data_IF_952621945715
#
_entry.id   IF_952621945715
#
_cell.length_a   1.000
_cell.length_b   1.000
_cell.length_c   1.000
_cell.angle_alpha   90.00
_cell.angle_beta   90.00
_cell.angle_gamma   90.00
#
_symmetry.space_group_name_H-M   'P 1'
#
loop_
_entity.id
_entity.type
_entity.pdbx_description
1 polymer ?
#
# COMPACT_ATOMS: atom_id res chain seq x y z
N UNK A 1 -10.25 24.35 -4.07
CA UNK A 1 -10.37 24.64 -2.88
C UNK A 1 -9.13 24.54 -2.09
N UNK A 2 -9.29 24.21 -0.83
CA UNK A 2 -8.08 23.66 0.07
C UNK A 2 -6.73 23.39 0.03
N UNK A 3 -7.38 21.80 -0.46
CA UNK A 3 -6.81 21.06 -1.89
C UNK A 3 -5.40 20.91 -2.90
N UNK A 4 -6.16 21.74 -3.16
CA UNK A 4 -5.47 22.38 -4.57
C UNK A 4 -4.34 23.37 -4.32
N UNK A 5 -4.51 24.13 -2.89
CA UNK A 5 -2.78 24.91 -2.30
C UNK A 5 -2.12 24.11 -1.46
N UNK A 6 -2.38 22.93 -1.44
CA UNK A 6 -1.55 22.06 -0.59
C UNK A 6 -0.37 21.22 -1.64
N UNK A 7 -0.86 21.02 -2.59
CA UNK A 7 -0.25 20.09 -3.62
C UNK A 7 0.88 20.88 -4.63
N UNK A 8 2.15 20.26 -5.06
CA UNK A 8 3.14 21.01 -5.18
C UNK A 8 2.91 21.40 -7.10
N UNK A 9 3.76 21.99 -7.38
CA UNK A 9 3.13 22.72 -8.86
C UNK A 9 3.49 21.15 -10.21
N UNK A 10 4.11 20.63 -9.61
CA UNK A 10 4.06 19.07 -10.58
C UNK A 10 2.78 18.64 -10.62
N UNK A 11 2.57 18.35 -9.34
CA UNK A 11 1.03 17.70 -8.91
C UNK A 11 -0.21 18.56 -9.88
N UNK A 12 -0.51 19.65 -9.82
CA UNK A 12 -1.32 20.51 -10.29
C UNK A 12 -1.94 19.97 -11.69
N UNK A 13 -0.41 19.62 -12.21
CA UNK A 13 -1.05 19.37 -13.98
C UNK A 13 -1.61 18.50 -13.97
N UNK A 14 -2.04 17.43 -13.40
CA UNK A 14 -2.81 16.34 -13.18
C UNK A 14 -4.25 16.38 -12.55
N UNK A 15 -4.46 17.50 -11.60
CA UNK A 15 -5.71 17.86 -11.26
C UNK A 15 -6.56 18.99 -11.79
N UNK A 16 -5.95 20.30 -12.50
CA UNK A 16 -6.37 21.18 -13.27
C UNK A 16 -7.91 21.17 -13.74
N UNK A 17 -8.38 20.42 -13.99
CA UNK A 17 -9.08 20.82 -14.79
C UNK A 17 -10.44 20.16 -13.72
N UNK A 18 -10.36 19.76 -12.40
CA UNK A 18 -11.41 18.91 -11.58
C UNK A 18 -10.94 20.15 -9.93
N UNK A 19 -10.08 21.19 -9.88
CA UNK A 19 -9.59 21.80 -8.88
C UNK A 19 -11.05 22.52 -8.09
N UNK A 20 -12.03 22.22 -8.55
CA UNK A 20 -13.66 22.69 -8.01
C UNK A 20 -14.35 21.52 -6.88
N UNK A 21 -13.63 20.29 -7.50
CA UNK A 21 -14.15 19.08 -6.94
C UNK A 21 -13.24 18.78 -5.87
N UNK A 22 -13.20 18.78 -4.59
CA UNK A 22 -12.55 18.20 -3.75
C UNK A 22 -11.92 16.86 -3.34
N UNK A 23 -13.70 16.20 -3.74
CA UNK A 23 -13.24 14.48 -3.86
C UNK A 23 -12.76 13.85 -5.63
N UNK A 24 -13.56 14.35 -6.20
CA UNK A 24 -12.56 14.07 -7.81
C UNK A 24 -11.01 14.33 -7.36
N UNK A 25 -10.77 15.17 -6.89
CA UNK A 25 -9.47 15.40 -7.00
C UNK A 25 -8.46 14.51 -6.11
N UNK A 26 -9.24 14.25 -5.13
CA UNK A 26 -9.01 13.24 -4.20
C UNK A 26 -8.37 12.23 -5.15
N UNK A 27 -9.65 11.74 -5.40
CA UNK A 27 -9.56 10.35 -6.11
C UNK A 27 -8.41 10.33 -7.28
N UNK A 28 -8.41 11.50 -7.92
CA UNK A 28 -7.25 11.15 -9.16
C UNK A 28 -5.94 11.35 -8.35
N UNK A 29 -5.67 12.07 -7.36
CA UNK A 29 -4.15 11.84 -6.83
C UNK A 29 -4.33 10.53 -6.15
N UNK A 30 -5.26 9.92 -5.48
CA UNK A 30 -5.35 8.13 -5.55
C UNK A 30 -4.83 7.25 -6.30
N UNK A 31 -5.36 7.69 -7.30
CA UNK A 31 -4.92 6.81 -8.19
C UNK A 31 -3.79 6.74 -9.00
N UNK A 32 -3.55 8.25 -8.97
CA UNK A 32 -2.07 8.14 -9.38
C UNK A 32 -1.00 8.45 -8.18
N UNK A 33 -0.79 7.98 -7.00
CA UNK A 33 0.47 7.77 -5.70
C UNK A 33 -0.39 6.58 -5.24
N UNK A 34 -1.81 6.30 -5.10
CA UNK A 34 -1.74 5.05 -4.52
C UNK A 34 -1.96 3.55 -5.64
N UNK A 35 -0.93 3.32 -6.21
CA UNK A 35 -1.28 1.84 -7.06
C UNK A 35 -1.71 0.64 -6.68
N UNK A 36 -2.49 0.74 -5.85
CA UNK A 36 -3.27 -0.52 -5.37
C UNK A 36 -3.19 -1.67 -6.56
N UNK A 37 -1.95 -1.59 -7.56
CA UNK A 37 -1.54 -2.61 -7.88
C UNK A 37 -1.02 -4.24 -7.15
N UNK A 38 -1.05 -5.42 -7.81
CA UNK A 38 -0.69 -6.86 -7.19
C UNK A 38 0.78 -6.52 -6.55
N UNK A 39 1.61 -5.64 -7.18
CA UNK A 39 3.43 -5.85 -6.54
C UNK A 39 3.12 -4.69 -5.37
N UNK A 40 2.27 -3.63 -5.45
CA UNK A 40 2.26 -3.14 -4.21
C UNK A 40 2.07 -3.71 -2.89
N UNK A 41 0.75 -4.62 -3.08
CA UNK A 41 0.62 -5.56 -1.52
C UNK A 41 1.49 -6.34 -1.91
N UNK A 42 2.05 -7.00 -2.43
CA UNK A 42 3.46 -8.08 -2.35
C UNK A 42 4.47 -7.45 -1.70
N UNK A 43 4.85 -6.35 -2.08
CA UNK A 43 6.07 -5.84 -1.49
C UNK A 43 5.52 -5.65 0.49
N UNK A 44 4.16 -4.99 0.32
CA UNK A 44 3.30 -4.53 2.08
C UNK A 44 4.33 -6.22 2.34
N UNK A 45 3.48 -7.53 1.98
CA UNK A 45 3.45 -8.34 3.12
C UNK A 45 4.74 -9.00 2.63
N UNK A 46 5.78 -8.70 1.97
CA UNK A 46 7.33 -8.97 2.11
C UNK A 46 7.83 -8.58 2.85
N UNK A 47 7.55 -7.16 3.47
CA UNK A 47 8.18 -6.44 4.87
C UNK A 47 7.35 -6.83 5.54
N UNK A 48 5.87 -6.80 5.94
CA UNK A 48 5.23 -7.46 6.78
C UNK A 48 6.30 -9.27 7.67
N UNK A 49 6.42 -9.81 6.74
CA UNK A 49 6.66 -11.26 6.61
C UNK A 49 8.41 -10.78 6.62
N UNK A 50 9.36 -10.00 6.63
CA UNK A 50 10.29 -9.51 7.08
C UNK A 50 10.95 -9.18 7.96
N UNK A 51 9.65 -8.87 9.23
CA UNK A 51 9.58 -7.87 10.73
C UNK A 51 10.20 -9.32 11.61
N UNK A 52 11.23 -9.02 12.03
CA UNK A 52 12.18 -9.99 12.89
C UNK A 52 12.51 -8.68 14.36
N UNK A 53 12.30 -9.14 15.68
CA UNK A 53 12.55 -8.78 16.69
C UNK A 53 14.38 -8.94 16.53
N UNK A 54 15.04 -7.43 16.77
CA UNK A 54 16.66 -7.26 16.61
C UNK A 54 17.14 -6.99 18.00
N UNK A 55 18.21 -7.04 18.68
CA UNK A 55 18.46 -7.37 20.30
C UNK A 55 17.62 -6.25 20.93
N UNK A 56 18.22 -4.58 20.22
CA UNK A 56 18.28 -3.86 20.24
C UNK A 56 16.62 -2.93 20.19
N UNK A 57 15.32 -3.40 19.93
CA UNK A 57 14.43 -3.17 19.69
C UNK A 57 13.43 -3.57 21.06
N UNK A 58 12.70 -2.53 21.62
CA UNK A 58 11.72 -2.98 22.63
C UNK A 58 10.45 -3.84 21.46
N UNK A 59 9.90 -4.40 22.09
CA UNK A 59 8.67 -5.40 21.57
C UNK A 59 7.32 -4.61 21.76
N UNK A 60 7.25 -3.46 22.46
CA UNK A 60 6.44 -2.49 21.74
C UNK A 60 6.37 -1.99 20.41
N UNK A 61 7.66 -1.41 19.96
CA UNK A 61 8.19 -0.48 18.82
C UNK A 61 8.17 -1.95 17.54
N UNK A 62 7.60 -3.29 18.30
CA UNK A 62 7.59 -4.22 17.06
C UNK A 62 6.79 -4.44 16.21
N UNK A 63 5.35 -4.44 17.42
CA UNK A 63 3.85 -4.24 17.45
C UNK A 63 3.34 -3.37 16.54
N UNK A 64 3.76 -2.31 17.43
CA UNK A 64 3.41 -0.52 16.46
C UNK A 64 3.83 -0.49 15.03
N UNK A 65 5.35 -1.42 14.46
CA UNK A 65 5.38 -1.66 13.10
C UNK A 65 4.31 -2.70 12.37
N UNK A 66 4.32 -3.79 12.97
CA UNK A 66 2.84 -4.55 12.63
C UNK A 66 2.30 -4.52 12.09
N UNK A 67 1.58 -3.46 13.41
CA UNK A 67 0.03 -2.53 13.32
C UNK A 67 -0.12 -1.75 11.64
N UNK A 68 1.66 -0.72 11.79
CA UNK A 68 1.42 0.14 10.69
C UNK A 68 1.23 -0.68 9.29
N UNK A 69 2.28 -1.86 8.86
CA UNK A 69 2.38 -2.52 8.01
C UNK A 69 0.76 -2.93 7.41
N UNK A 70 0.25 -3.83 8.49
CA UNK A 70 -1.18 -4.18 8.64
C UNK A 70 -2.54 -3.37 8.25
N UNK A 71 -1.91 -1.48 8.54
CA UNK A 71 -2.65 -0.56 8.17
C UNK A 71 -2.66 -0.17 6.18
N UNK A 72 -1.33 -0.91 6.26
CA UNK A 72 -0.82 -0.15 4.84
C UNK A 72 -1.78 -1.35 4.09
N UNK A 73 -1.42 -2.76 4.14
CA UNK A 73 -1.82 -3.62 3.18
C UNK A 73 -3.04 -3.80 3.19
N UNK A 74 -4.13 -3.02 3.81
CA UNK A 74 -5.48 -2.48 4.25
C UNK A 74 -5.49 -1.68 3.12
N UNK A 75 -4.84 -0.49 3.34
CA UNK A 75 -5.05 0.54 2.59
C UNK A 75 -4.86 0.16 0.82
N UNK A 76 -4.21 -0.77 0.64
CA UNK A 76 -3.71 -1.42 -0.36
C UNK A 76 -4.93 -2.06 -1.52
N UNK A 77 -5.57 -2.81 -0.35
CA UNK A 77 -6.52 -3.27 -0.87
C UNK A 77 -8.08 -2.82 -1.88
N UNK A 78 -8.06 -3.55 -3.24
CA UNK A 78 -9.32 -3.05 -3.90
C UNK A 78 -10.98 -3.21 -3.03
N UNK A 79 -11.56 -2.46 -3.69
CA UNK A 79 -12.79 -2.67 -2.70
C UNK A 79 -13.71 -3.47 -2.11
N UNK A 80 -13.40 -4.57 -3.45
CA UNK A 80 -14.23 -5.56 -3.58
C UNK A 80 -13.12 -6.60 -3.29
N UNK A 81 -12.20 -6.77 -2.61
CA UNK A 81 -11.15 -7.96 -1.70
C UNK A 81 -11.85 -8.26 -0.83
N UNK A 82 -12.17 -9.49 -1.38
CA UNK A 82 -12.59 -10.68 -0.01
C UNK A 82 -11.81 -11.58 0.03
N UNK A 83 -11.85 -12.75 0.93
CA UNK A 83 -10.96 -13.84 1.40
C UNK A 83 -10.51 -14.69 0.36
N UNK A 84 -10.94 -15.27 -0.31
CA UNK A 84 -10.57 -15.53 -1.32
C UNK A 84 -9.59 -15.12 -2.23
N UNK A 85 -9.84 -13.71 -2.58
CA UNK A 85 -8.65 -12.81 -3.01
C UNK A 85 -6.89 -12.86 -2.13
N UNK A 86 -7.53 -12.85 -0.97
CA UNK A 86 -6.36 -13.41 0.09
C UNK A 86 -5.29 -14.31 -0.36
N UNK A 87 -6.23 -15.59 -0.08
CA UNK A 87 -6.01 -16.87 -0.47
C UNK A 87 -4.80 -17.01 -1.76
N UNK A 88 -5.68 -16.43 -2.59
CA UNK A 88 -5.14 -16.04 -4.61
C UNK A 88 -3.56 -15.61 -3.82
N UNK A 89 -3.22 -14.53 -3.15
CA UNK A 89 -2.28 -13.87 -3.42
C UNK A 89 -1.40 -14.72 -2.90
N UNK A 90 -1.65 -14.72 -1.42
CA UNK A 90 -0.50 -16.02 -0.79
C UNK A 90 -0.32 -16.88 -0.94
N UNK A 91 -0.91 -17.69 -1.95
CA UNK A 91 -0.76 -18.81 -2.65
C UNK A 91 0.23 -18.41 -4.02
N UNK A 92 -0.30 -17.22 -4.41
CA UNK A 92 1.43 -16.82 -5.58
C UNK A 92 2.15 -16.93 -4.45
N UNK A 93 2.35 -15.30 -3.59
CA UNK A 93 3.52 -15.02 -2.69
C UNK A 93 4.29 -16.48 -2.27
N UNK A 94 3.84 -17.27 -2.46
CA UNK A 94 4.26 -18.54 -1.64
C UNK A 94 5.19 -19.22 -3.07
N UNK A 95 4.42 -19.43 -4.20
CA UNK A 95 4.83 -19.50 -5.47
C UNK A 95 6.04 -18.77 -5.80
N UNK A 96 6.23 -17.83 -5.68
CA UNK A 96 6.80 -16.87 -5.69
C UNK A 96 8.42 -17.26 -4.85
N UNK A 97 8.01 -16.97 -3.65
CA UNK A 97 8.92 -17.45 -2.93
C UNK A 97 10.13 -18.61 -3.30
N UNK A 98 9.31 -19.52 -3.48
CA UNK A 98 9.65 -20.93 -4.03
C UNK A 98 10.37 -20.69 -5.38
N UNK A 99 9.84 -20.02 -6.33
CA UNK A 99 10.62 -20.05 -7.85
C UNK A 99 11.76 -19.04 -7.39
N UNK A 100 11.78 -18.16 -6.84
CA UNK A 100 12.87 -17.30 -6.55
C UNK A 100 14.42 -17.91 -5.58
N UNK A 101 13.71 -18.32 -4.66
CA UNK A 101 14.65 -18.78 -3.55
C UNK A 101 15.20 -20.09 -3.45
N UNK A 102 15.07 -20.97 -4.37
CA UNK A 102 15.40 -22.17 -4.74
C UNK A 102 16.47 -23.13 -5.77
N UNK A 103 17.03 -21.69 -6.31
CA UNK A 103 18.09 -21.61 -7.00
C UNK A 103 19.39 -20.91 -6.48
#
# INVERSE_FOLDING_TARGET
GWLWLMLESDQKIHVSGIKDDPCAMWKALEDIFIQRKPGARFNAYDDLFSVRKRKNRSLQALINRVDDLMQQIRNLRPKDFDLAALDSELASMALIFFFFFSF
#
